data_IF_948728828681
#
_entry.id   IF_948728828681
#
_cell.length_a   1.000
_cell.length_b   1.000
_cell.length_c   1.000
_cell.angle_alpha   90.00
_cell.angle_beta   90.00
_cell.angle_gamma   90.00
#
_symmetry.space_group_name_H-M   'P 1'
#
loop_
_entity.id
_entity.type
_entity.pdbx_description
1 polymer ?
#
# COMPACT_ATOMS: atom_id res chain seq x y z
N UNK A 1 -31.61 -6.97 -8.38
CA UNK A 1 -30.30 -6.15 -8.28
C UNK A 1 -30.11 -5.02 -7.24
N UNK A 2 -30.01 -5.04 -5.63
CA UNK A 2 -30.07 -4.22 -4.82
C UNK A 2 -28.68 -3.29 -4.76
N UNK A 3 -29.42 -2.21 -4.77
CA UNK A 3 -28.75 -0.73 -4.89
C UNK A 3 -28.14 -1.18 -3.18
N UNK A 4 -26.61 -1.74 -3.50
CA UNK A 4 -25.69 -0.84 -2.14
C UNK A 4 -26.02 0.76 -1.61
N UNK A 5 -26.34 0.88 -0.28
CA UNK A 5 -26.86 1.90 0.26
C UNK A 5 -25.25 2.77 0.12
N UNK A 6 -25.43 4.05 -0.34
CA UNK A 6 -24.28 5.21 -0.78
C UNK A 6 -24.48 5.59 1.12
N UNK A 7 -23.37 4.91 2.02
CA UNK A 7 -23.32 5.74 3.57
C UNK A 7 -22.61 6.95 3.11
N UNK A 8 -24.23 8.26 3.22
CA UNK A 8 -24.06 9.65 3.59
C UNK A 8 -22.64 9.31 4.52
N UNK A 9 -21.41 9.88 3.86
CA UNK A 9 -20.76 10.30 4.81
C UNK A 9 -21.32 11.87 5.85
N UNK A 10 -21.75 10.81 7.28
CA UNK A 10 -21.96 11.94 8.18
C UNK A 10 -20.76 12.84 8.40
N UNK A 11 -20.77 14.04 9.03
CA UNK A 11 -20.31 15.18 9.59
C UNK A 11 -19.44 15.30 10.37
N UNK A 12 -19.19 13.63 10.87
CA UNK A 12 -18.19 13.46 12.34
C UNK A 12 -16.75 13.06 11.78
N UNK A 13 -16.23 13.49 10.56
CA UNK A 13 -14.61 13.76 9.77
C UNK A 13 -14.10 14.86 10.24
N UNK A 14 -15.06 15.88 11.60
CA UNK A 14 -14.11 16.62 11.92
C UNK A 14 -13.33 16.36 13.50
N UNK A 15 -11.97 15.78 13.04
CA UNK A 15 -11.07 15.53 14.07
C UNK A 15 -9.63 14.15 14.16
N UNK A 16 -10.16 13.32 12.88
CA UNK A 16 -9.43 12.43 12.73
C UNK A 16 -7.94 12.86 11.92
N UNK A 17 -7.05 13.49 12.25
CA UNK A 17 -5.60 13.85 12.07
C UNK A 17 -5.61 13.31 10.77
N UNK A 18 -5.69 13.61 9.32
CA UNK A 18 -5.80 12.71 8.09
C UNK A 18 -4.00 11.50 8.27
N UNK A 19 -3.75 10.83 7.50
CA UNK A 19 -2.28 10.23 8.13
C UNK A 19 -2.20 10.33 6.73
N UNK A 20 -0.47 10.94 7.14
CA UNK A 20 0.38 11.53 6.32
C UNK A 20 1.56 10.46 5.99
N UNK A 21 2.33 10.28 4.71
CA UNK A 21 3.58 10.27 4.45
C UNK A 21 4.31 9.96 5.94
N UNK A 22 4.65 10.97 6.34
CA UNK A 22 5.28 11.34 7.64
C UNK A 22 4.67 10.74 8.63
N UNK A 23 3.87 10.09 9.05
CA UNK A 23 3.33 9.42 10.39
C UNK A 23 3.73 7.77 9.42
N UNK A 24 3.48 7.59 8.23
CA UNK A 24 3.60 6.07 8.04
C UNK A 24 5.07 5.64 8.00
N UNK A 25 5.83 6.70 7.41
CA UNK A 25 7.52 6.46 7.37
C UNK A 25 7.34 6.05 8.96
N UNK A 26 6.97 7.14 9.38
CA UNK A 26 7.49 7.16 11.26
C UNK A 26 7.46 5.97 11.68
N UNK A 27 6.51 5.21 11.27
CA UNK A 27 5.82 4.00 11.76
C UNK A 27 7.27 3.07 11.14
N UNK A 28 7.03 2.86 10.22
CA UNK A 28 7.81 1.98 9.98
C UNK A 28 9.26 2.16 10.04
N UNK A 29 9.77 3.59 10.08
CA UNK A 29 11.27 3.67 10.92
C UNK A 29 11.46 3.26 12.59
N UNK A 30 10.16 2.90 13.30
CA UNK A 30 9.99 2.68 14.28
C UNK A 30 10.12 1.60 14.31
N UNK A 31 9.04 0.63 13.49
CA UNK A 31 9.22 -1.06 13.49
C UNK A 31 10.28 -1.44 13.12
N UNK A 32 11.51 -0.75 12.03
CA UNK A 32 13.08 -1.21 12.01
C UNK A 32 13.76 -1.00 12.97
N UNK A 33 13.65 -0.39 14.05
CA UNK A 33 14.23 0.26 14.79
C UNK A 33 15.13 0.85 14.59
N UNK A 34 15.16 1.91 13.47
CA UNK A 34 16.11 2.40 12.88
C UNK A 34 16.51 4.19 13.24
N UNK A 35 17.33 3.98 13.72
CA UNK A 35 18.01 5.77 14.33
C UNK A 35 17.81 6.65 12.99
N UNK A 36 17.51 7.95 13.63
CA UNK A 36 17.97 8.96 12.25
C UNK A 36 19.34 8.96 11.29
N UNK A 37 20.60 8.29 12.23
CA UNK A 37 21.76 8.12 11.65
C UNK A 37 21.82 7.34 11.16
N UNK A 38 20.60 6.43 11.02
CA UNK A 38 21.20 5.23 9.99
C UNK A 38 20.37 5.40 8.94
N UNK A 39 19.37 5.81 9.23
CA UNK A 39 19.24 6.83 7.79
C UNK A 39 19.96 7.51 7.08
N UNK A 40 20.50 8.64 7.69
CA UNK A 40 21.47 9.75 7.42
C UNK A 40 22.87 8.89 6.65
N UNK A 41 23.04 7.83 7.15
CA UNK A 41 24.11 7.25 6.62
C UNK A 41 23.39 6.16 5.41
N UNK A 42 22.11 5.50 5.05
CA UNK A 42 22.01 4.93 4.01
C UNK A 42 21.64 5.86 2.88
N UNK A 43 21.53 7.28 3.36
CA UNK A 43 20.56 7.96 1.75
C UNK A 43 22.30 8.80 1.13
N UNK A 44 23.04 8.52 1.74
CA UNK A 44 24.38 9.59 0.95
C UNK A 44 24.10 10.82 1.64
N UNK A 45 23.57 11.53 2.29
CA UNK A 45 23.18 12.78 2.48
C UNK A 45 22.35 13.32 1.93
N UNK A 46 21.70 12.54 1.56
CA UNK A 46 20.45 13.70 0.23
C UNK A 46 19.47 13.65 1.58
N UNK A 47 19.23 13.33 3.12
CA UNK A 47 18.55 13.58 4.20
C UNK A 47 19.51 13.38 5.34
N UNK A 48 19.69 14.85 5.87
CA UNK A 48 20.31 15.11 6.87
C UNK A 48 19.84 14.41 8.52
N UNK A 49 19.98 13.91 9.56
CA UNK A 49 19.82 13.99 10.73
C UNK A 49 18.75 15.11 11.29
N UNK A 50 19.31 16.30 11.55
CA UNK A 50 18.29 17.32 11.52
C UNK A 50 17.00 17.61 10.32
N UNK A 51 17.32 17.13 8.96
CA UNK A 51 15.55 17.39 8.71
C UNK A 51 14.70 16.25 8.94
N UNK A 52 15.00 15.22 8.94
CA UNK A 52 14.91 13.56 9.68
C UNK A 52 13.85 14.01 10.66
N UNK A 53 14.28 15.16 12.08
CA UNK A 53 14.04 14.90 12.92
C UNK A 53 13.02 16.44 12.80
N UNK A 54 13.13 16.95 11.93
CA UNK A 54 12.24 18.28 11.61
C UNK A 54 10.82 17.02 10.95
N UNK A 55 10.92 16.71 9.89
CA UNK A 55 10.13 16.16 9.41
C UNK A 55 9.36 15.18 10.05
N UNK A 56 9.83 14.30 11.24
CA UNK A 56 9.36 13.30 12.16
C UNK A 56 9.68 13.77 13.44
N UNK A 57 9.02 14.85 13.40
CA UNK A 57 8.64 15.45 15.00
C UNK A 57 7.95 14.80 15.60
N UNK A 58 7.62 14.94 16.95
CA UNK A 58 6.88 14.15 17.74
C UNK A 58 5.85 15.14 17.85
N UNK A 59 5.35 16.28 17.80
CA UNK A 59 5.24 17.56 17.62
C UNK A 59 4.19 17.66 15.96
N UNK A 60 3.06 17.29 15.60
CA UNK A 60 2.39 17.33 14.30
C UNK A 60 2.48 18.93 14.01
N UNK A 61 2.26 20.04 14.50
CA UNK A 61 2.15 21.16 14.27
C UNK A 61 3.91 22.16 14.16
N UNK A 62 4.80 20.99 14.56
CA UNK A 62 6.43 21.68 13.74
C UNK A 62 6.62 20.94 13.17
N UNK A 63 5.78 20.10 12.38
CA UNK A 63 6.88 18.99 11.54
C UNK A 63 7.05 20.06 10.38
N UNK A 64 8.18 19.98 9.73
CA UNK A 64 8.53 20.64 8.35
C UNK A 64 7.71 19.44 7.02
N UNK A 65 7.09 20.13 6.00
CA UNK A 65 6.33 19.57 5.09
C UNK A 65 7.76 18.68 4.07
N UNK A 66 7.42 17.44 3.99
CA UNK A 66 8.11 16.34 3.02
C UNK A 66 8.07 16.45 1.68
N UNK A 67 9.14 16.86 1.25
CA UNK A 67 9.14 16.67 -0.23
C UNK A 67 8.85 15.29 -0.91
N UNK A 68 8.25 15.37 -2.28
CA UNK A 68 8.41 13.98 -2.88
C UNK A 68 9.33 13.15 -3.27
N UNK A 69 10.78 14.09 -3.54
CA UNK A 69 12.11 13.14 -3.68
C UNK A 69 12.73 13.23 -2.14
N UNK A 70 12.22 13.37 -0.70
CA UNK A 70 12.68 12.84 0.47
C UNK A 70 11.43 11.94 0.54
N UNK A 71 10.39 11.51 -0.03
CA UNK A 71 9.78 10.42 0.18
C UNK A 71 10.49 9.21 -0.35
N UNK A 72 10.77 9.52 -1.83
CA UNK A 72 11.08 8.35 -2.69
C UNK A 72 12.56 8.23 -1.87
N UNK A 73 13.27 8.72 -1.19
CA UNK A 73 14.70 8.42 -0.60
C UNK A 73 14.18 7.60 0.33
N UNK A 74 13.13 8.41 1.14
CA UNK A 74 13.03 7.28 2.45
C UNK A 74 12.35 5.76 2.19
N UNK A 75 11.58 6.02 1.02
CA UNK A 75 11.30 4.33 0.59
C UNK A 75 12.19 3.82 0.20
N UNK A 76 12.85 4.16 -0.41
CA UNK A 76 14.30 3.25 -0.88
C UNK A 76 14.95 2.86 0.13
N UNK A 77 15.44 3.50 0.73
CA UNK A 77 15.86 3.42 2.49
C UNK A 77 15.30 2.27 3.28
N UNK A 78 14.22 2.45 3.30
CA UNK A 78 13.34 1.12 4.44
C UNK A 78 12.89 0.46 3.78
N UNK A 79 13.29 0.14 2.23
CA UNK A 79 13.14 -1.25 1.42
C UNK A 79 11.50 -1.10 1.16
N UNK A 80 10.89 0.06 0.87
CA UNK A 80 8.93 0.31 0.78
C UNK A 80 8.87 0.11 -0.86
N UNK A 81 8.23 -0.32 -1.22
CA UNK A 81 7.69 0.28 -2.60
C UNK A 81 6.63 1.36 -2.84
N UNK A 82 7.15 2.01 -3.59
CA UNK A 82 5.82 3.40 -3.64
C UNK A 82 4.51 2.93 -3.56
N UNK A 83 4.16 2.02 -4.50
CA UNK A 83 2.93 1.76 -4.75
C UNK A 83 2.25 1.24 -3.27
N UNK A 84 3.44 0.33 -2.56
CA UNK A 84 2.66 -0.08 -1.24
C UNK A 84 2.81 0.88 -0.15
N UNK A 85 3.47 1.58 -0.19
CA UNK A 85 3.27 3.29 0.79
C UNK A 85 1.95 4.02 0.20
N UNK A 86 1.81 4.18 -0.83
CA UNK A 86 0.44 4.82 -1.43
C UNK A 86 -0.70 3.94 -0.47
N UNK A 87 -0.93 2.78 -1.04
CA UNK A 87 -1.96 1.90 -0.77
C UNK A 87 -2.14 1.82 0.63
N UNK A 88 -1.11 1.46 1.31
CA UNK A 88 -0.99 1.39 3.27
C UNK A 88 -1.41 2.78 3.69
N UNK A 89 -1.17 3.64 3.07
CA UNK A 89 -1.74 5.22 3.28
C UNK A 89 -3.21 5.55 3.22
N UNK A 90 -3.84 4.46 1.78
CA UNK A 90 -4.89 5.10 1.82
C UNK A 90 -6.19 4.06 2.60
N UNK A 91 -5.64 2.77 2.76
CA UNK A 91 -6.10 1.82 3.55
C UNK A 91 -6.41 1.64 4.79
N UNK A 92 -5.67 2.26 5.70
CA UNK A 92 -5.46 3.02 6.99
C UNK A 92 -6.86 4.14 6.92
N UNK A 93 -6.68 5.11 5.72
CA UNK A 93 -7.88 6.27 6.61
C UNK A 93 -9.07 5.68 6.02
N UNK A 94 -9.37 4.95 5.04
CA UNK A 94 -10.60 4.46 4.42
C UNK A 94 -10.88 3.58 5.36
N UNK A 95 -9.46 2.17 5.95
CA UNK A 95 -10.47 1.46 7.02
C UNK A 95 -9.48 1.13 8.51
N UNK A 96 -9.94 2.04 9.04
CA UNK A 96 -9.10 2.28 10.42
C UNK A 96 -9.14 1.30 11.52
N UNK A 97 -10.19 0.27 11.68
CA UNK A 97 -10.22 -0.32 12.72
C UNK A 97 -9.74 -1.85 11.96
N UNK A 98 -9.20 -2.21 10.96
CA UNK A 98 -8.13 -3.30 10.41
C UNK A 98 -6.96 -3.55 11.04
N UNK A 99 -6.46 -4.49 11.57
CA UNK A 99 -4.85 -4.19 12.08
C UNK A 99 -4.08 -4.09 11.21
N UNK A 100 -2.99 -3.75 12.00
CA UNK A 100 -1.91 -2.70 11.21
C UNK A 100 -0.92 -3.91 9.82
N UNK A 101 -0.78 -5.62 10.49
CA UNK A 101 -0.07 -6.18 9.54
C UNK A 101 -1.44 -6.84 8.66
N UNK A 102 -2.45 -6.33 8.49
CA UNK A 102 -3.42 -7.13 7.58
C UNK A 102 -2.86 -5.88 6.16
N UNK A 103 -3.27 -4.54 6.78
CA UNK A 103 -2.87 -3.65 5.61
C UNK A 103 -1.50 -3.81 4.82
N UNK A 104 -0.36 -4.25 5.72
CA UNK A 104 1.09 -4.23 5.27
C UNK A 104 0.72 -5.56 4.20
N UNK A 105 0.26 -6.53 4.33
CA UNK A 105 -0.05 -7.88 3.88
C UNK A 105 -0.82 -7.23 2.63
N UNK A 106 -1.82 -6.67 3.12
CA UNK A 106 -3.04 -6.21 1.69
C UNK A 106 -2.23 -5.69 0.26
N UNK A 107 -1.76 -4.58 1.08
CA UNK A 107 -0.67 -3.31 0.53
C UNK A 107 0.60 -4.45 -0.39
N UNK A 108 0.79 -4.90 0.33
CA UNK A 108 2.37 -5.96 -0.24
C UNK A 108 1.40 -6.59 -1.83
N UNK A 109 0.83 -7.39 -1.09
CA UNK A 109 0.12 -8.39 -2.71
C UNK A 109 -0.37 -7.34 -3.08
N UNK A 110 -1.24 -6.52 -3.10
CA UNK A 110 -1.83 -5.54 -4.79
C UNK A 110 -0.58 -4.52 -4.94
N UNK A 111 0.71 -4.07 -4.59
CA UNK A 111 1.79 -3.77 -5.20
C UNK A 111 2.49 -4.46 -6.33
N UNK A 112 2.61 -5.59 -5.23
CA UNK A 112 3.16 -6.87 -6.18
C UNK A 112 2.93 -7.56 -7.52
N UNK A 113 1.11 -7.64 -7.64
CA UNK A 113 0.14 -7.57 -8.50
C UNK A 113 0.25 -6.48 -9.50
N UNK A 114 0.37 -5.06 -9.16
CA UNK A 114 0.25 -4.37 -9.94
C UNK A 114 2.15 -4.17 -10.76
N UNK A 115 3.15 -4.27 -9.97
CA UNK A 115 4.58 -4.28 -10.75
C UNK A 115 4.33 -4.36 -11.63
N UNK A 116 5.66 -3.64 -12.35
CA UNK A 116 5.69 -4.26 -14.10
C UNK A 116 4.19 -4.29 -14.94
N UNK A 117 3.00 -4.34 -14.45
CA UNK A 117 1.82 -4.03 -15.47
C UNK A 117 1.81 -2.88 -15.95
N UNK A 118 2.22 -1.62 -15.36
CA UNK A 118 2.50 0.01 -16.67
C UNK A 118 3.03 -0.59 -17.78
N UNK A 119 4.56 -0.93 -17.18
CA UNK A 119 5.20 -1.03 -18.38
C UNK A 119 4.59 -2.44 -19.57
N UNK A 120 4.05 -3.26 -19.52
CA UNK A 120 3.61 -4.36 -20.18
C UNK A 120 2.66 -4.06 -20.83
N UNK A 121 1.67 -2.70 -20.48
CA UNK A 121 0.55 -2.20 -20.83
C UNK A 121 1.01 -1.60 -22.16
N UNK A 122 2.68 -0.42 -22.04
CA UNK A 122 3.07 0.10 -23.05
C UNK A 122 3.57 -1.06 -23.97
N UNK A 123 4.16 -1.61 -23.80
CA UNK A 123 4.61 -2.77 -24.50
C UNK A 123 3.12 -3.49 -25.40
N UNK A 124 2.27 -3.45 -24.97
CA UNK A 124 0.89 -3.60 -25.66
C UNK A 124 0.46 -2.98 -26.49
N UNK A 125 0.62 -1.46 -26.39
CA UNK A 125 0.30 -0.75 -27.39
C UNK A 125 1.37 -0.92 -28.45
N UNK A 126 2.90 -1.16 -28.20
CA UNK A 126 3.61 -0.97 -29.18
C UNK A 126 3.70 -2.51 -30.03
N UNK A 127 2.82 -3.26 -29.58
CA UNK A 127 3.15 -4.61 -30.03
C UNK A 127 1.56 -4.70 -31.31
N UNK A 128 0.72 -4.14 -30.85
CA UNK A 128 -0.86 -4.43 -31.55
C UNK A 128 -0.85 -2.72 -32.50
N UNK A 129 -0.87 -3.06 -33.95
CA UNK A 129 -0.87 -2.38 -34.82
C UNK A 129 -2.57 -1.82 -34.90
N UNK A 130 -1.85 -0.16 -34.53
CA UNK A 130 -2.93 0.87 -35.03
C UNK A 130 -4.05 1.26 -33.40
N UNK A 131 -3.39 0.53 -32.36
CA UNK A 131 -3.61 0.75 -31.04
C UNK A 131 -2.47 1.67 -30.45
N UNK A 132 -3.66 2.90 -30.34
CA UNK A 132 -2.94 4.07 -29.73
C UNK A 132 -3.00 4.34 -27.86
N UNK A 133 -2.14 5.12 -27.23
CA UNK A 133 -2.28 5.92 -25.72
C UNK A 133 -3.74 6.01 -25.40
N UNK A 134 -4.36 6.81 -27.08
CA UNK A 134 -5.56 7.38 -26.70
C UNK A 134 -6.98 6.52 -26.97
N UNK A 135 -6.63 5.10 -26.82
CA UNK A 135 -7.81 3.98 -26.68
C UNK A 135 -7.61 3.58 -25.37
N UNK A 136 -6.73 3.99 -24.50
CA UNK A 136 -6.64 3.45 -23.00
C UNK A 136 -7.79 4.54 -22.38
N UNK A 137 -9.23 3.93 -22.47
CA UNK A 137 -10.38 4.40 -21.37
C UNK A 137 -10.35 3.57 -20.00
N UNK A 138 -10.99 4.73 -18.80
CA UNK A 138 -11.14 4.35 -17.57
C UNK A 138 -11.82 2.89 -17.07
N UNK A 139 -12.83 2.41 -18.38
CA UNK A 139 -13.96 1.95 -18.77
C UNK A 139 -12.82 0.53 -18.59
N UNK A 140 -11.80 0.40 -19.58
CA UNK A 140 -11.18 -1.12 -19.27
C UNK A 140 -10.17 -1.40 -18.16
N UNK A 141 -10.34 -0.24 -17.27
CA UNK A 141 -9.28 -0.18 -15.66
C UNK A 141 -10.48 -1.24 -15.07
N UNK A 142 -12.03 -0.63 -15.13
CA UNK A 142 -13.33 -1.40 -14.46
C UNK A 142 -13.42 -2.54 -14.83
N UNK A 143 -13.05 -3.47 -16.15
CA UNK A 143 -12.99 -4.59 -16.60
C UNK A 143 -12.26 -5.50 -15.70
N UNK A 144 -10.76 -4.82 -16.05
CA UNK A 144 -9.53 -5.47 -15.75
C UNK A 144 -9.68 -5.93 -13.56
N UNK A 145 -10.04 -4.74 -13.39
CA UNK A 145 -10.44 -5.22 -11.78
C UNK A 145 -11.89 -6.07 -11.28
N UNK A 146 -12.57 -6.45 -12.35
CA UNK A 146 -13.48 -7.47 -11.96
C UNK A 146 -12.86 -8.62 -12.20
N UNK A 147 -12.19 -8.76 -13.37
CA UNK A 147 -11.73 -10.23 -13.57
C UNK A 147 -10.60 -10.62 -12.30
N UNK A 148 -9.36 -9.46 -11.84
CA UNK A 148 -8.81 -9.69 -10.77
C UNK A 148 -9.39 -9.75 -9.52
N UNK A 149 -10.57 -8.84 -9.13
CA UNK A 149 -11.29 -9.71 -7.97
C UNK A 149 -11.81 -11.36 -8.00
N UNK A 150 -12.87 -11.82 -9.07
CA UNK A 150 -13.20 -12.81 -9.58
C UNK A 150 -12.29 -13.85 -9.21
N UNK A 151 -10.92 -13.91 -9.76
CA UNK A 151 -9.77 -14.60 -9.80
C UNK A 151 -9.14 -14.52 -8.33
N UNK A 152 -9.10 -13.55 -7.79
CA UNK A 152 -8.89 -13.69 -5.93
C UNK A 152 -9.94 -14.09 -5.49
N UNK A 153 -10.98 -14.07 -5.28
CA UNK A 153 -11.65 -14.95 -4.46
C UNK A 153 -11.99 -16.58 -4.69
N UNK A 154 -11.74 -16.96 -6.04
CA UNK A 154 -11.65 -18.26 -6.68
C UNK A 154 -9.66 -18.72 -6.09
N UNK A 155 -9.27 -18.24 -5.98
CA UNK A 155 -7.83 -18.70 -5.21
C UNK A 155 -7.80 -18.85 -3.82
N UNK A 156 -8.45 -17.28 -3.08
CA UNK A 156 -8.70 -17.73 -1.74
C UNK A 156 -9.66 -18.86 -0.98
N UNK A 157 -10.58 -19.33 -2.13
CA UNK A 157 -11.39 -20.19 -1.56
C UNK A 157 -10.50 -21.09 -1.69
N UNK A 158 -9.96 -21.62 -2.46
CA UNK A 158 -9.27 -22.80 -2.87
C UNK A 158 -8.09 -23.09 -1.58
N UNK A 159 -7.80 -22.08 -1.32
CA UNK A 159 -6.46 -21.67 0.16
C UNK A 159 -7.39 -22.00 1.31
N UNK A 160 -8.01 -21.34 1.68
CA UNK A 160 -8.99 -21.85 2.50
C UNK A 160 -9.35 -22.84 2.98
N UNK A 161 -9.82 -23.80 1.99
CA UNK A 161 -10.12 -25.38 1.81
C UNK A 161 -9.16 -26.00 2.16
N UNK A 162 -8.08 -26.00 1.61
CA UNK A 162 -6.39 -26.41 1.90
C UNK A 162 -6.01 -26.11 3.43
N UNK A 163 -6.29 -24.81 4.06
CA UNK A 163 -5.59 -24.65 5.22
C UNK A 163 -6.49 -25.79 6.37
N UNK A 164 -7.67 -25.60 6.40
CA UNK A 164 -8.99 -26.54 7.04
C UNK A 164 -8.31 -27.89 7.12
N UNK A 165 -8.13 -28.52 5.80
CA UNK A 165 -7.45 -29.82 5.61
C UNK A 165 -6.49 -29.95 6.13
N UNK A 166 -5.16 -28.96 6.19
CA UNK A 166 -3.99 -28.90 7.07
C UNK A 166 -4.13 -29.13 8.44
N UNK A 167 -4.94 -28.48 9.31
CA UNK A 167 -5.36 -28.19 10.72
C UNK A 167 -5.81 -29.75 10.85
N UNK A 168 -7.24 -30.27 9.99
CA UNK A 168 -8.03 -31.08 10.62
C UNK A 168 -6.94 -32.46 10.26
N UNK A 169 -5.95 -32.63 9.44
CA UNK A 169 -4.75 -33.59 9.81
C UNK A 169 -3.86 -33.44 10.70
N UNK A 170 -3.31 -32.32 11.10
CA UNK A 170 -2.89 -32.18 12.53
C UNK A 170 -3.22 -32.35 13.40
N UNK A 171 -4.94 -32.16 13.58
CA UNK A 171 -5.31 -32.82 15.00
C UNK A 171 -5.42 -34.56 14.94
N UNK A 172 -5.50 -35.01 13.91
CA UNK A 172 -5.87 -36.43 13.75
C UNK A 172 -3.78 -37.21 14.05
N UNK A 173 -2.88 -36.16 14.11
CA UNK A 173 -1.93 -36.67 13.89
C UNK A 173 -1.77 -36.80 15.30
N UNK A 174 -1.48 -35.87 16.40
CA UNK A 174 -1.58 -35.74 17.61
C UNK A 174 -2.19 -36.72 18.70
N UNK A 175 -3.09 -37.48 18.50
CA UNK A 175 -3.64 -38.91 18.97
C UNK A 175 -3.02 -39.95 18.78
#
# INVERSE_FOLDING_TARGET
>A
MQLVPTAERSADECGRAEVEYADFLGAIIKEQKLSYRDIEAACSRRLTKSRLGRIFNDDRSKRSPIKLGEVYVLLDVLKVGYYQAALSIQLIREYPQVEHDAYTNIAMLISNALQGLPEKIFDLLAMIDGLEASDIYPTHGRHIQQVVLERLEVDYRGFAKRKDQRIALSAVSNF
#
